data_IF_652536244495
#
_entry.id   IF_652536244495
#
_cell.length_a   1.000
_cell.length_b   1.000
_cell.length_c   1.000
_cell.angle_alpha   90.00
_cell.angle_beta   90.00
_cell.angle_gamma   90.00
#
_symmetry.space_group_name_H-M   'P 1'
#
loop_
_entity.id
_entity.type
_entity.pdbx_description
1 polymer ?
#
# COMPACT_ATOMS: atom_id res chain seq x y z
N UNK A 1 -4.43 -16.05 -9.86
CA UNK A 1 -5.36 -15.17 -8.94
C UNK A 1 -4.66 -13.97 -9.15
N UNK A 2 -3.62 -13.41 -8.93
CA UNK A 2 -2.92 -11.88 -9.08
C UNK A 2 -2.84 -11.50 -10.58
N UNK A 3 -3.35 -12.10 -11.99
CA UNK A 3 -3.37 -11.98 -12.90
C UNK A 3 -4.70 -11.94 -14.09
N UNK A 4 -5.51 -11.80 -13.77
CA UNK A 4 -6.70 -11.77 -14.34
C UNK A 4 -6.83 -10.51 -14.21
N UNK A 5 -7.70 -10.06 -15.40
CA UNK A 5 -8.77 -8.55 -15.75
C UNK A 5 -8.91 -8.16 -14.73
N UNK A 6 -9.41 -8.71 -13.56
CA UNK A 6 -9.74 -8.36 -12.70
C UNK A 6 -8.91 -7.23 -11.86
N UNK A 7 -7.65 -7.76 -11.62
CA UNK A 7 -6.47 -6.82 -11.10
C UNK A 7 -6.63 -5.35 -10.96
N UNK A 8 -7.39 -5.09 -12.50
CA UNK A 8 -7.15 -3.20 -12.10
C UNK A 8 -8.53 -3.07 -12.16
N UNK A 9 -9.53 -3.82 -11.94
CA UNK A 9 -10.47 -3.24 -11.03
C UNK A 9 -10.47 -2.66 -9.49
N UNK A 10 -9.41 -4.01 -9.20
CA UNK A 10 -8.92 -3.67 -7.47
C UNK A 10 -8.23 -2.04 -7.00
N UNK A 11 -7.82 -1.87 -8.04
CA UNK A 11 -6.80 -0.62 -8.13
C UNK A 11 -7.62 0.83 -8.20
N UNK A 12 -8.67 0.46 -9.41
CA UNK A 12 -9.47 1.21 -9.33
C UNK A 12 -10.89 1.02 -8.29
N UNK A 13 -11.60 0.40 -7.87
CA UNK A 13 -12.23 0.21 -6.40
C UNK A 13 -11.51 0.50 -5.20
N UNK A 14 -10.00 0.53 -4.99
CA UNK A 14 -9.48 1.25 -3.73
C UNK A 14 -9.68 2.69 -4.08
N UNK A 15 -9.38 3.35 -4.76
CA UNK A 15 -9.45 4.46 -5.50
C UNK A 15 -10.60 5.26 -5.64
N UNK A 16 -11.75 4.53 -6.01
CA UNK A 16 -13.36 4.87 -5.50
C UNK A 16 -13.44 5.14 -3.93
N UNK A 17 -13.33 4.39 -3.40
CA UNK A 17 -13.76 4.10 -1.98
C UNK A 17 -12.65 5.23 -1.40
N UNK A 18 -11.56 5.43 -1.53
CA UNK A 18 -10.87 6.56 -0.60
C UNK A 18 -11.16 7.79 -1.11
N UNK A 19 -11.91 7.99 -2.43
CA UNK A 19 -12.55 9.54 -3.08
C UNK A 19 -14.01 9.84 -1.87
N UNK A 20 -14.67 8.59 -2.10
CA UNK A 20 -16.28 8.08 -1.53
C UNK A 20 -15.94 8.85 -0.12
N UNK A 21 -14.88 7.86 0.51
CA UNK A 21 -14.96 8.86 1.94
C UNK A 21 -14.21 9.87 2.69
N UNK A 22 -13.37 10.06 1.54
CA UNK A 22 -12.07 11.56 1.41
C UNK A 22 -13.04 12.51 2.33
N UNK A 23 -13.97 12.96 3.11
CA UNK A 23 -14.43 13.62 3.78
C UNK A 23 -14.42 13.09 5.09
N UNK A 24 -14.04 12.14 5.63
CA UNK A 24 -13.45 11.33 6.75
C UNK A 24 -11.92 11.29 6.76
N UNK A 25 -11.36 11.23 5.99
CA UNK A 25 -9.53 11.18 6.09
C UNK A 25 -9.37 12.19 6.50
N UNK A 26 -8.60 12.16 8.11
CA UNK A 26 -8.16 13.12 8.41
C UNK A 26 -6.69 12.55 9.00
N UNK A 27 -6.16 13.77 9.40
CA UNK A 27 -4.58 13.59 10.20
C UNK A 27 -4.36 12.49 11.06
N UNK A 28 -5.06 11.86 11.52
CA UNK A 28 -4.81 10.98 12.94
C UNK A 28 -5.82 9.30 11.73
N UNK A 29 -6.21 8.98 10.89
CA UNK A 29 -6.23 8.13 9.95
C UNK A 29 -5.64 7.13 9.69
N UNK A 30 -5.70 5.86 10.02
CA UNK A 30 -4.91 4.88 9.45
C UNK A 30 -5.92 3.85 8.43
N UNK A 31 -5.48 3.77 7.23
CA UNK A 31 -6.04 2.32 6.89
C UNK A 31 -5.11 1.20 6.22
N UNK A 32 -5.72 0.30 6.92
CA UNK A 32 -5.06 -0.99 6.74
C UNK A 32 -5.67 -2.18 6.10
N UNK A 33 -5.11 -2.79 5.09
CA UNK A 33 -5.80 -4.08 5.04
C UNK A 33 -5.13 -4.96 3.74
N UNK A 34 -5.74 -5.86 3.09
CA UNK A 34 -5.47 -6.22 1.91
C UNK A 34 -5.94 -5.70 0.65
N UNK A 35 -4.93 -4.64 -0.07
CA UNK A 35 -5.55 -3.85 -1.14
C UNK A 35 -5.43 -4.70 -2.64
N UNK A 36 -4.99 -6.52 -2.09
CA UNK A 36 -4.90 -7.07 -3.54
C UNK A 36 -3.74 -6.36 -4.99
N UNK A 37 -3.44 -5.41 -4.50
CA UNK A 37 -2.56 -4.72 -5.47
C UNK A 37 -1.23 -3.88 -4.58
N UNK A 38 0.41 -4.12 -5.10
CA UNK A 38 1.07 -3.52 -5.28
C UNK A 38 1.14 -2.22 -5.13
N UNK A 39 1.85 -1.06 -4.32
CA UNK A 39 2.12 -0.03 -4.49
C UNK A 39 3.39 0.72 -5.06
N UNK A 40 3.77 0.09 -5.26
CA UNK A 40 5.69 0.08 -5.51
C UNK A 40 6.25 -1.56 -6.55
N UNK A 41 6.97 -0.76 -7.47
CA UNK A 41 7.67 -1.87 -8.50
C UNK A 41 8.41 -2.53 -7.57
N UNK A 42 8.88 -2.22 -5.76
CA UNK A 42 9.59 -3.20 -5.21
C UNK A 42 8.62 -4.16 -4.74
N UNK A 43 7.12 -3.47 -4.45
CA UNK A 43 6.23 -4.98 -3.77
C UNK A 43 5.88 -6.24 -4.25
N UNK A 44 6.87 -6.29 -5.82
CA UNK A 44 6.88 -7.17 -6.92
C UNK A 44 8.28 -8.05 -6.80
N UNK A 45 8.10 -8.82 -6.60
CA UNK A 45 9.34 -9.52 -6.91
C UNK A 45 10.17 -9.51 -8.32
N UNK A 46 9.45 -9.30 -9.48
CA UNK A 46 9.61 -9.44 -11.04
C UNK A 46 9.62 -7.26 -10.83
N UNK A 47 9.77 -6.79 -10.08
CA UNK A 47 10.29 -5.29 -10.51
C UNK A 47 9.44 -4.80 -11.69
N UNK A 48 8.48 -5.35 -12.23
CA UNK A 48 7.76 -5.11 -13.11
C UNK A 48 6.71 -3.62 -12.77
N UNK A 49 6.78 -2.92 -14.05
CA UNK A 49 6.08 -1.52 -14.22
C UNK A 49 4.99 -1.37 -13.43
N UNK A 50 4.31 -0.59 -12.68
CA UNK A 50 3.05 -0.09 -12.18
C UNK A 50 2.08 -0.33 -13.56
N UNK A 51 0.31 -0.69 -13.25
CA UNK A 51 -0.27 -0.29 -14.38
C UNK A 51 -0.87 0.51 -14.39
N UNK A 52 -1.57 1.46 -15.30
CA UNK A 52 -2.02 3.03 -14.96
C UNK A 52 -3.01 3.10 -14.18
N UNK A 53 -3.83 1.92 -13.59
CA UNK A 53 -5.03 2.43 -12.53
C UNK A 53 -3.74 2.30 -11.45
N UNK A 54 -2.91 0.96 -11.11
CA UNK A 54 -1.99 1.54 -10.01
C UNK A 54 -1.42 2.75 -9.59
N UNK A 55 -1.16 3.67 -10.66
CA UNK A 55 -0.23 4.54 -10.75
C UNK A 55 -0.99 5.55 -10.26
N UNK A 56 -2.39 6.00 -10.95
CA UNK A 56 -4.12 6.70 -10.42
C UNK A 56 -4.06 6.39 -9.14
N UNK A 57 -4.14 5.15 -8.44
CA UNK A 57 -4.23 4.74 -6.97
C UNK A 57 -3.19 5.60 -6.21
N UNK A 58 -2.05 5.46 -6.32
CA UNK A 58 -0.87 5.50 -5.96
C UNK A 58 -1.00 7.47 -6.04
N UNK A 59 -1.30 8.15 -6.96
CA UNK A 59 -1.72 9.41 -7.02
C UNK A 59 -2.63 9.96 -6.18
N UNK A 60 -3.69 9.53 -5.99
CA UNK A 60 -5.21 9.67 -5.24
C UNK A 60 -4.96 9.73 -3.69
N UNK A 61 -3.79 7.99 -3.36
CA UNK A 61 -2.94 8.48 -2.09
C UNK A 61 -2.02 9.38 -1.68
N UNK A 62 -1.53 10.18 -2.82
CA UNK A 62 -0.51 10.91 -2.49
C UNK A 62 -1.04 12.64 -1.81
N UNK A 63 -2.32 12.37 -2.51
CA UNK A 63 -3.21 13.55 -3.13
C UNK A 63 -4.23 13.55 -1.55
N UNK A 64 -4.01 12.87 -0.92
CA UNK A 64 -4.87 12.75 0.25
C UNK A 64 -3.97 12.20 1.53
N UNK A 65 -2.75 12.97 0.84
CA UNK A 65 -1.80 13.18 1.79
C UNK A 65 -1.48 12.15 2.84
N UNK A 66 -2.01 10.45 2.14
CA UNK A 66 -1.62 9.34 2.43
C UNK A 66 -0.17 8.94 2.08
N UNK A 67 0.54 7.54 2.92
CA UNK A 67 1.66 7.32 2.61
C UNK A 67 2.02 5.72 3.42
N UNK A 68 2.44 4.67 2.41
CA UNK A 68 2.70 3.23 3.09
C UNK A 68 4.03 3.47 4.05
N UNK A 69 3.32 3.31 5.16
CA UNK A 69 4.40 3.66 6.33
C UNK A 69 5.42 2.64 6.52
N UNK A 70 4.65 1.36 6.29
CA UNK A 70 5.69 0.44 5.75
C UNK A 70 7.40 0.59 4.70
N UNK A 71 6.52 1.31 3.84
CA UNK A 71 7.60 1.54 2.82
C UNK A 71 8.83 3.03 2.99
N UNK A 72 8.31 3.20 4.10
CA UNK A 72 8.94 4.70 5.03
C UNK A 72 10.06 4.37 5.69
N UNK A 73 10.03 3.47 6.64
CA UNK A 73 10.53 2.18 7.22
C UNK A 73 11.61 1.18 6.82
N UNK A 74 11.33 0.71 5.63
CA UNK A 74 11.81 0.22 4.92
C UNK A 74 11.79 0.47 3.49
N UNK A 75 12.33 1.26 3.29
CA UNK A 75 12.22 2.13 1.84
C UNK A 75 12.94 0.61 0.55
N UNK A 76 14.59 0.22 0.78
CA UNK A 76 14.87 -0.93 0.11
C UNK A 76 14.37 -2.11 0.22
N UNK A 77 13.56 -2.38 0.91
CA UNK A 77 13.68 -3.93 1.61
C UNK A 77 11.99 -4.50 0.38
N UNK A 78 12.95 -5.70 0.15
CA UNK A 78 11.70 -6.97 -0.91
C UNK A 78 10.83 -7.47 0.07
N UNK A 79 10.12 -7.09 0.98
CA UNK A 79 8.97 -8.35 1.94
C UNK A 79 7.89 -8.11 0.96
N UNK A 80 7.59 -9.38 1.03
CA UNK A 80 6.03 -9.81 0.07
C UNK A 80 5.18 -10.61 1.37
N UNK A 81 3.99 -10.51 1.12
CA UNK A 81 3.08 -11.02 2.11
C UNK A 81 2.14 -12.24 1.06
N UNK A 82 2.31 -12.39 -0.18
CA UNK A 82 1.85 -13.07 -1.42
C UNK A 82 2.02 -13.54 -1.83
N UNK A 83 2.35 -15.67 -2.10
CA UNK A 83 2.80 -15.59 -3.03
C UNK A 83 1.70 -16.40 -4.48
N UNK A 84 1.89 -16.16 -5.35
CA UNK A 84 1.40 -16.86 -6.53
C UNK A 84 1.95 -17.94 -6.77
N UNK A 85 1.49 -19.43 -6.92
CA UNK A 85 1.98 -20.53 -7.50
C UNK A 85 1.64 -20.56 -8.65
N UNK A 86 0.65 -20.38 -9.67
CA UNK A 86 0.44 -20.02 -11.10
C UNK A 86 1.77 -18.82 -11.99
N UNK A 87 2.36 -18.26 -11.08
CA UNK A 87 3.38 -17.48 -11.82
C UNK A 87 4.46 -17.30 -11.15
N UNK A 88 4.76 -18.13 -10.38
CA UNK A 88 6.06 -18.41 -9.99
C UNK A 88 6.48 -16.63 -8.93
N UNK A 89 6.00 -16.10 -8.41
CA UNK A 89 6.07 -14.82 -8.29
C UNK A 89 5.23 -14.28 -6.95
N UNK A 90 6.01 -13.70 -5.99
CA UNK A 90 5.88 -13.13 -4.52
C UNK A 90 5.45 -11.42 -4.78
N UNK A 91 4.17 -10.82 -4.25
CA UNK A 91 4.25 -9.63 -3.99
C UNK A 91 3.28 -9.28 -3.06
N UNK A 92 3.53 -7.77 -1.88
CA UNK A 92 3.24 -7.43 -1.28
C UNK A 92 2.01 -6.49 -1.97
N UNK A 93 0.67 -7.00 -0.86
CA UNK A 93 -0.48 -6.83 -1.56
C UNK A 93 -1.52 -6.31 -0.11
N UNK A 94 -0.79 -6.54 1.06
CA UNK A 94 -1.15 -5.55 2.40
C UNK A 94 -0.29 -4.46 2.63
N UNK A 95 -0.80 -3.49 2.98
CA UNK A 95 -0.81 -2.26 2.94
C UNK A 95 -1.10 -1.53 4.33
N UNK A 96 -0.07 -0.45 4.95
CA UNK A 96 -0.72 0.01 5.86
C UNK A 96 -0.67 1.25 5.50
N UNK A 97 -1.34 2.19 5.20
CA UNK A 97 -1.55 3.76 5.10
C UNK A 97 -1.56 4.67 5.96
N UNK A 98 -0.93 6.20 6.37
CA UNK A 98 -1.80 7.14 7.06
C UNK A 98 -1.33 8.37 6.49
N UNK A 99 -1.89 9.34 7.03
CA UNK A 99 -0.58 10.65 7.02
C UNK A 99 0.83 11.00 7.72
N UNK A 100 1.64 11.56 7.15
CA UNK A 100 2.57 11.89 7.66
C UNK A 100 2.66 12.43 9.04
N UNK A 101 1.70 12.97 9.27
CA UNK A 101 1.45 13.84 10.67
C UNK A 101 1.36 12.15 12.17
N UNK A 102 1.06 11.31 11.83
CA UNK A 102 1.23 10.12 12.46
C UNK A 102 2.25 9.22 12.39
N UNK A 103 3.08 9.47 11.22
CA UNK A 103 4.39 8.76 11.68
C UNK A 103 5.51 8.94 13.02
N UNK A 104 5.48 10.17 13.83
CA UNK A 104 6.24 10.62 14.50
C UNK A 104 5.79 9.36 15.94
N UNK A 105 4.13 9.70 16.19
CA UNK A 105 3.50 8.73 16.95
C UNK A 105 3.89 7.09 16.93
N UNK A 106 3.68 6.37 15.66
CA UNK A 106 3.56 4.92 15.17
C UNK A 106 5.04 4.76 15.08
N UNK A 107 6.41 5.80 14.50
CA UNK A 107 7.68 5.37 14.92
C UNK A 107 7.95 4.91 16.33
N UNK A 108 7.51 4.33 17.12
CA UNK A 108 7.86 4.04 18.26
C UNK A 108 7.35 2.44 18.19
N UNK A 109 6.41 2.36 17.70
CA UNK A 109 5.81 0.94 17.03
C UNK A 109 6.76 0.34 16.24
N UNK A 110 7.01 0.80 15.00
CA UNK A 110 7.90 0.09 13.76
C UNK A 110 9.36 -0.13 13.91
N UNK A 111 9.78 1.20 15.08
CA UNK A 111 11.40 1.18 15.30
C UNK A 111 11.98 -0.04 16.52
N UNK A 112 10.64 -0.75 16.86
CA UNK A 112 10.89 -2.06 17.85
C UNK A 112 11.47 -1.60 19.01
N UNK A 113 10.88 -0.36 19.85
CA UNK A 113 11.45 0.35 21.00
C UNK A 113 9.88 0.44 22.19
N UNK A 114 8.94 -0.21 21.38
CA UNK A 114 7.75 0.15 22.62
C UNK A 114 7.85 -1.19 23.61
N UNK A 115 8.85 -1.56 24.36
CA UNK A 115 9.23 -2.81 24.68
C UNK A 115 10.18 -2.41 25.60
N UNK A 116 11.12 -1.77 26.68
CA UNK A 116 11.83 -2.07 27.66
C UNK A 116 11.36 -1.33 28.62
#
# INVERSE_FOLDING_TARGET
>A
VLFSPLFNLLSTFIKQTLLKYKSLIDHHTIIMGDFNTPLSPLDRSSKQKLNKETIELNNTINNLDLTDIYRIYHPTSSSYTFFSAAHGSFTKIDHILSNKSMLEELGLWFSGRALT
#
